data_IF_267065571481
#
_entry.id   IF_267065571481
#
_cell.length_a   1.000
_cell.length_b   1.000
_cell.length_c   1.000
_cell.angle_alpha   90.00
_cell.angle_beta   90.00
_cell.angle_gamma   90.00
#
_symmetry.space_group_name_H-M   'P 1'
#
loop_
_entity.id
_entity.type
_entity.pdbx_description
1 polymer ?
#
# COMPACT_ATOMS: atom_id res chain seq x y z
N UNK A 1 -7.61 -15.08 12.48
CA UNK A 1 -6.98 -14.18 13.25
C UNK A 1 -6.13 -15.27 14.26
N UNK A 2 -7.40 -15.20 15.22
CA UNK A 2 -7.11 -16.00 16.94
C UNK A 2 -6.75 -17.14 16.78
N UNK A 3 -7.30 -18.35 15.86
CA UNK A 3 -7.36 -19.80 15.61
C UNK A 3 -5.83 -19.89 14.83
N UNK A 4 -5.45 -19.08 14.15
CA UNK A 4 -4.01 -19.45 13.38
C UNK A 4 -3.81 -18.24 12.53
N UNK A 5 -3.23 -17.06 13.84
CA UNK A 5 -2.56 -15.76 13.42
C UNK A 5 -1.53 -16.07 12.38
N UNK A 6 -0.50 -17.29 11.86
CA UNK A 6 0.64 -17.48 11.11
C UNK A 6 -0.02 -16.93 10.27
N UNK A 7 -0.81 -18.22 9.44
CA UNK A 7 -1.72 -18.01 8.20
C UNK A 7 -2.35 -16.75 8.02
N UNK A 8 -3.08 -16.08 8.71
CA UNK A 8 -3.43 -14.92 8.67
C UNK A 8 -2.47 -14.05 8.15
N UNK A 9 -1.02 -14.10 8.95
CA UNK A 9 0.05 -13.15 8.84
C UNK A 9 0.47 -13.20 7.09
N UNK A 10 0.64 -14.46 6.74
CA UNK A 10 1.47 -15.04 5.22
C UNK A 10 0.08 -14.25 4.36
N UNK A 11 -1.12 -14.09 4.53
CA UNK A 11 -1.73 -14.12 3.78
C UNK A 11 -2.01 -12.46 3.95
N UNK A 12 -1.26 -11.32 4.40
CA UNK A 12 -1.82 -10.13 5.07
C UNK A 12 -0.17 -9.20 4.78
N UNK A 13 -0.30 -8.03 3.89
CA UNK A 13 0.73 -7.48 3.80
C UNK A 13 0.57 -5.92 4.50
N UNK A 14 1.24 -5.46 5.30
CA UNK A 14 1.27 -4.36 5.80
C UNK A 14 1.93 -2.85 5.16
N UNK A 15 2.37 -1.68 4.96
CA UNK A 15 3.04 -0.64 4.38
C UNK A 15 2.96 0.61 5.21
N UNK A 16 3.28 1.10 6.58
CA UNK A 16 2.96 2.20 6.71
C UNK A 16 3.66 3.47 6.18
N UNK A 17 3.06 4.70 6.91
CA UNK A 17 3.18 5.74 6.61
C UNK A 17 5.15 6.29 5.99
N UNK A 18 5.91 5.85 6.89
CA UNK A 18 7.28 6.04 6.88
C UNK A 18 7.70 4.58 7.40
N UNK A 19 8.28 3.10 6.40
CA UNK A 19 8.32 2.51 6.41
C UNK A 19 9.94 2.49 7.41
N UNK A 20 10.19 1.79 8.06
CA UNK A 20 11.58 1.52 8.82
C UNK A 20 11.91 -0.09 8.42
N UNK A 21 12.78 0.16 7.57
CA UNK A 21 13.53 -0.67 6.20
C UNK A 21 14.56 -1.27 7.34
N UNK A 22 15.40 -2.30 7.22
CA UNK A 22 16.71 -2.47 7.26
C UNK A 22 18.02 -1.90 6.85
N UNK A 23 18.45 -0.86 6.87
CA UNK A 23 19.09 0.34 6.53
C UNK A 23 20.51 -0.34 6.21
N UNK A 24 21.02 -1.36 6.89
CA UNK A 24 22.19 -1.99 7.24
C UNK A 24 22.06 -3.29 5.53
N UNK A 25 21.10 -3.30 4.84
CA UNK A 25 20.82 -4.21 4.56
C UNK A 25 21.09 -3.29 2.80
N UNK A 26 21.48 -4.19 1.67
CA UNK A 26 21.00 -3.34 0.23
C UNK A 26 19.60 -3.83 -0.28
N UNK A 27 19.23 -3.57 -1.20
CA UNK A 27 18.05 -3.19 -1.64
C UNK A 27 17.28 -4.96 -1.90
N UNK A 28 18.56 -5.74 -2.98
CA UNK A 28 18.32 -7.08 -3.12
C UNK A 28 18.03 -8.26 -1.45
N UNK A 29 19.13 -7.46 -0.95
CA UNK A 29 19.08 -8.11 0.31
C UNK A 29 18.33 -8.25 1.02
N UNK A 30 17.26 -6.77 1.24
CA UNK A 30 16.02 -6.96 1.84
C UNK A 30 14.51 -7.69 1.09
N UNK A 31 14.95 -7.55 -0.10
CA UNK A 31 13.61 -8.53 -0.84
C UNK A 31 13.87 -9.79 -1.08
N UNK A 32 14.92 -10.47 -0.90
CA UNK A 32 15.04 -11.41 -0.48
C UNK A 32 14.83 -11.87 0.90
N UNK A 33 15.43 -11.00 2.23
CA UNK A 33 14.90 -11.92 3.38
C UNK A 33 13.44 -11.49 3.86
N UNK A 34 12.66 -10.38 2.60
CA UNK A 34 10.98 -10.75 3.04
C UNK A 34 10.77 -11.82 2.21
N UNK A 35 10.99 -12.39 1.07
CA UNK A 35 10.75 -13.44 0.73
C UNK A 35 10.88 -14.97 1.29
N UNK A 36 12.27 -14.75 2.20
CA UNK A 36 12.48 -16.04 2.93
C UNK A 36 11.58 -15.68 4.09
N UNK A 37 11.15 -14.89 4.95
CA UNK A 37 9.69 -15.05 5.77
C UNK A 37 8.45 -15.48 5.66
N UNK A 38 8.30 -14.96 4.26
CA UNK A 38 7.00 -15.56 3.92
C UNK A 38 7.12 -16.94 3.26
N UNK A 39 8.67 -17.77 2.79
CA UNK A 39 8.68 -18.46 2.28
C UNK A 39 8.41 -18.76 0.70
N UNK A 40 8.83 -17.58 0.33
CA UNK A 40 8.53 -17.23 -1.50
C UNK A 40 9.31 -18.20 -2.41
N UNK A 41 9.38 -19.51 -2.85
CA UNK A 41 9.84 -19.91 -3.99
C UNK A 41 11.02 -19.18 -4.64
N UNK A 42 12.07 -19.91 -5.23
CA UNK A 42 13.45 -19.02 -5.59
C UNK A 42 12.82 -18.56 -6.86
N UNK A 43 12.27 -19.33 -7.79
CA UNK A 43 12.07 -19.04 -9.23
C UNK A 43 10.75 -17.82 -9.38
N UNK A 44 9.93 -17.91 -8.32
CA UNK A 44 8.73 -17.11 -8.31
C UNK A 44 9.28 -15.76 -7.32
N UNK A 45 10.34 -16.25 -6.66
CA UNK A 45 11.00 -14.43 -5.96
C UNK A 45 11.81 -14.03 -7.12
N UNK A 46 12.32 -14.41 -7.74
CA UNK A 46 13.44 -13.88 -9.18
C UNK A 46 12.24 -13.53 -9.79
N UNK A 47 11.21 -13.74 -10.32
CA UNK A 47 10.48 -13.05 -11.22
C UNK A 47 9.81 -12.33 -10.49
N UNK A 48 9.38 -12.28 -9.65
CA UNK A 48 8.41 -10.77 -8.75
C UNK A 48 9.28 -10.22 -8.15
N UNK A 49 10.94 -9.96 -7.97
CA UNK A 49 11.88 -8.97 -7.42
C UNK A 49 11.95 -8.05 -9.03
N UNK A 50 12.11 -9.02 -10.23
CA UNK A 50 12.65 -8.13 -11.28
C UNK A 50 11.51 -7.54 -11.54
N UNK A 51 9.98 -8.13 -11.89
CA UNK A 51 9.20 -7.60 -12.68
C UNK A 51 8.73 -6.10 -12.06
N UNK A 52 8.52 -6.20 -10.11
CA UNK A 52 7.99 -4.69 -9.29
C UNK A 52 9.46 -3.83 -9.53
N UNK A 53 10.78 -4.56 -9.51
CA UNK A 53 11.77 -3.24 -9.45
C UNK A 53 12.20 -2.76 -10.77
N UNK A 54 11.94 -3.22 -12.17
CA UNK A 54 11.72 -2.92 -12.87
C UNK A 54 10.51 -1.82 -13.29
N UNK A 55 9.18 -2.33 -13.24
CA UNK A 55 8.15 -1.30 -12.59
C UNK A 55 8.57 -0.14 -12.33
N UNK A 56 9.12 -0.18 -10.87
CA UNK A 56 9.52 1.27 -10.15
C UNK A 56 11.02 1.65 -10.52
N UNK A 57 11.68 0.97 -11.42
CA UNK A 57 12.66 1.63 -12.03
C UNK A 57 13.77 1.76 -10.46
N UNK A 58 14.00 0.68 -10.03
CA UNK A 58 14.67 0.62 -9.11
C UNK A 58 16.16 -0.39 -9.23
N UNK A 59 15.78 -0.86 -10.01
CA UNK A 59 16.81 -2.57 -10.76
C UNK A 59 17.57 -2.23 -10.31
N UNK A 60 18.17 -0.65 -11.60
CA UNK A 60 19.68 -0.35 -10.44
C UNK A 60 20.34 0.20 -9.66
N UNK A 61 19.36 0.10 -8.51
CA UNK A 61 19.62 0.28 -7.26
C UNK A 61 19.52 -0.73 -6.25
N UNK A 62 19.07 -1.69 -6.59
CA UNK A 62 18.56 -2.34 -5.40
C UNK A 62 20.35 -3.21 -5.11
N UNK A 63 21.50 -3.07 -5.29
CA UNK A 63 22.75 -3.55 -5.20
C UNK A 63 23.04 -2.52 -3.95
N UNK A 64 22.55 -0.99 -3.93
CA UNK A 64 22.87 0.21 -2.99
C UNK A 64 22.27 -0.66 -1.69
N UNK A 65 23.19 0.04 -0.45
CA UNK A 65 22.57 -0.14 1.18
C UNK A 65 21.66 0.93 0.85
N UNK A 66 20.26 0.43 1.64
CA UNK A 66 18.91 1.02 1.59
C UNK A 66 19.14 2.40 2.52
N UNK A 67 19.97 2.55 3.49
CA UNK A 67 20.85 3.68 4.25
C UNK A 67 20.99 5.04 3.00
N UNK A 68 21.20 4.62 1.84
CA UNK A 68 21.55 5.21 1.08
C UNK A 68 20.17 5.48 0.09
N UNK A 69 19.36 4.99 0.15
CA UNK A 69 18.05 5.44 -0.27
C UNK A 69 17.34 6.70 -0.10
N UNK A 70 16.68 7.69 -1.07
CA UNK A 70 15.89 8.36 -0.87
C UNK A 70 14.50 7.90 -0.14
N UNK A 71 14.01 8.70 0.44
CA UNK A 71 12.43 8.73 0.88
C UNK A 71 11.57 7.76 0.09
N UNK A 72 11.50 8.36 -1.49
CA UNK A 72 10.55 7.75 -2.24
C UNK A 72 11.32 6.32 -2.80
N UNK A 73 12.34 6.38 -2.88
CA UNK A 73 13.40 4.84 -3.25
C UNK A 73 12.56 3.66 -1.91
N UNK A 74 12.85 4.30 -0.63
CA UNK A 74 12.65 3.56 0.47
C UNK A 74 10.63 2.83 0.56
N UNK A 75 9.64 3.93 0.15
CA UNK A 75 8.83 3.77 -0.38
C UNK A 75 8.75 2.76 -1.56
N UNK A 76 9.00 2.68 -2.16
CA UNK A 76 9.01 1.98 -3.57
C UNK A 76 9.74 0.38 -3.10
N UNK A 77 10.52 0.52 -2.08
CA UNK A 77 11.09 -0.50 -2.08
C UNK A 77 10.35 -1.40 -0.71
N UNK A 78 9.52 -0.81 -0.23
CA UNK A 78 8.28 -1.37 0.45
C UNK A 78 7.47 -2.12 0.04
N UNK A 79 7.08 -1.22 -1.09
CA UNK A 79 5.50 -1.62 -2.00
C UNK A 79 6.43 -3.07 -2.42
N UNK A 80 7.46 -3.00 -3.33
CA UNK A 80 8.23 -4.36 -3.77
C UNK A 80 7.79 -5.29 -2.47
N UNK A 81 8.53 -4.86 -1.44
CA UNK A 81 8.34 -6.43 -0.52
C UNK A 81 7.50 -6.95 -0.44
N UNK A 82 6.37 -5.99 -0.23
CA UNK A 82 4.53 -6.38 0.23
C UNK A 82 4.21 -6.98 -1.00
N UNK A 83 4.58 -6.88 -2.18
CA UNK A 83 3.84 -7.33 -3.41
C UNK A 83 4.24 -8.84 -3.54
N UNK A 84 5.68 -9.01 -2.94
CA UNK A 84 6.08 -10.40 -3.63
C UNK A 84 5.96 -12.04 -2.71
N UNK A 85 4.91 -11.69 -1.71
CA UNK A 85 4.38 -12.75 -1.28
C UNK A 85 2.67 -12.89 -1.70
N UNK A 86 2.66 -11.99 -2.82
CA UNK A 86 1.33 -12.44 -3.18
C UNK A 86 0.00 -11.79 -2.14
N UNK A 87 -0.02 -10.93 -1.43
CA UNK A 87 -0.80 -10.85 -0.15
C UNK A 87 -2.27 -10.97 -0.51
N UNK A 88 -3.49 -11.43 0.36
CA UNK A 88 -4.69 -11.11 -0.34
C UNK A 88 -5.08 -10.32 0.37
N UNK A 89 -4.60 -10.03 1.38
CA UNK A 89 -5.15 -8.29 1.87
C UNK A 89 -4.12 -7.58 2.31
N UNK A 90 -3.87 -6.35 2.02
CA UNK A 90 -2.84 -5.50 2.03
C UNK A 90 -3.84 -3.98 2.55
N UNK A 91 -2.72 -3.79 3.81
CA UNK A 91 -2.94 -2.33 4.70
C UNK A 91 -1.88 -1.59 4.08
N UNK A 92 -2.38 -0.53 4.27
CA UNK A 92 -1.43 1.10 3.68
C UNK A 92 -1.57 2.43 4.22
N UNK A 93 -0.76 2.81 4.98
CA UNK A 93 -0.92 3.96 5.37
C UNK A 93 -0.50 5.06 4.57
N UNK A 94 -0.98 5.89 3.92
CA UNK A 94 -0.86 7.20 3.57
C UNK A 94 -0.20 6.85 2.25
N UNK A 95 0.00 5.68 1.28
CA UNK A 95 1.00 4.99 0.40
C UNK A 95 1.13 5.38 -0.65
N UNK A 96 0.87 6.85 -1.04
CA UNK A 96 0.93 8.00 -2.12
C UNK A 96 2.27 8.67 -1.83
N UNK A 97 2.07 8.95 -0.57
CA UNK A 97 3.40 10.22 0.25
C UNK A 97 4.48 9.37 -0.29
N UNK A 98 5.51 10.39 -0.83
CA UNK A 98 6.73 10.41 -0.60
C UNK A 98 7.32 9.77 -2.41
N UNK A 99 6.15 9.23 -2.85
CA UNK A 99 6.21 8.82 -4.69
C UNK A 99 5.81 9.81 -5.79
N UNK A 100 6.68 9.66 -6.61
CA UNK A 100 6.61 10.58 -7.48
C UNK A 100 5.28 10.30 -8.60
N UNK A 101 4.67 11.30 -9.47
CA UNK A 101 3.26 10.64 -10.29
C UNK A 101 3.43 9.41 -11.23
N UNK A 102 4.72 8.80 -11.70
CA UNK A 102 5.00 7.92 -12.32
C UNK A 102 4.50 6.37 -11.79
N UNK A 103 5.18 6.32 -9.88
CA UNK A 103 5.10 5.47 -8.93
C UNK A 103 4.04 5.47 -8.60
N UNK A 104 3.19 6.64 -8.33
CA UNK A 104 1.77 6.82 -7.79
C UNK A 104 0.57 5.56 -8.94
N UNK A 105 0.71 6.31 -10.05
CA UNK A 105 0.14 5.51 -11.37
C UNK A 105 0.45 4.09 -11.65
N UNK A 106 1.42 3.43 -11.05
CA UNK A 106 1.62 2.21 -10.75
C UNK A 106 1.20 1.24 -10.02
N UNK A 107 1.33 2.07 -8.63
CA UNK A 107 0.62 1.48 -7.72
C UNK A 107 -0.68 1.04 -8.16
N UNK A 108 -1.47 2.40 -8.06
CA UNK A 108 -3.00 2.04 -8.50
C UNK A 108 -2.80 1.28 -9.25
N UNK A 109 -2.36 1.26 -10.55
CA UNK A 109 -2.87 -0.47 -11.31
C UNK A 109 -2.59 -1.54 -10.27
N UNK A 110 -1.66 -1.69 -9.83
CA UNK A 110 -1.10 -2.81 -9.18
C UNK A 110 -2.28 -3.13 -7.64
N UNK A 111 -2.82 -2.36 -7.03
CA UNK A 111 -4.02 -2.34 -6.37
C UNK A 111 -5.55 -3.08 -7.05
N UNK A 112 -5.44 -2.10 -8.34
CA UNK A 112 -6.44 -2.75 -8.91
C UNK A 112 -6.89 -4.19 -8.77
N UNK A 113 -5.58 -4.50 -9.73
CA UNK A 113 -4.93 -6.34 -10.12
C UNK A 113 -5.35 -6.76 -8.88
N UNK A 114 -4.74 -6.62 -7.85
CA UNK A 114 -4.88 -7.42 -6.39
C UNK A 114 -6.58 -7.62 -6.94
N UNK A 115 -7.18 -5.94 -6.58
CA UNK A 115 -8.88 -6.25 -6.23
C UNK A 115 -9.44 -7.17 -7.04
N UNK A 116 -8.98 -7.16 -8.43
CA UNK A 116 -9.60 -7.72 -9.72
C UNK A 116 -9.55 -8.99 -9.67
N UNK A 117 -8.61 -9.80 -8.96
CA UNK A 117 -8.16 -11.13 -8.84
C UNK A 117 -8.61 -11.62 -7.08
N UNK A 118 -9.65 -11.26 -6.40
CA UNK A 118 -10.30 -11.22 -5.51
C UNK A 118 -9.53 -11.11 -4.28
N UNK A 119 -8.72 -10.40 -4.30
CA UNK A 119 -7.68 -9.75 -2.93
C UNK A 119 -8.77 -8.59 -2.53
N UNK A 120 -8.54 -7.63 -1.51
CA UNK A 120 -8.62 -6.80 -0.83
C UNK A 120 -7.37 -5.80 -0.71
N UNK A 121 -7.57 -4.47 -0.27
CA UNK A 121 -6.85 -3.24 -0.08
C UNK A 121 -7.70 -2.43 0.85
N UNK A 122 -6.77 -2.33 2.02
CA UNK A 122 -7.23 -1.01 2.96
C UNK A 122 -6.28 -0.39 3.31
N UNK A 123 -6.72 1.26 3.00
CA UNK A 123 -5.48 2.34 3.33
C UNK A 123 -6.33 3.45 3.79
N UNK A 124 -5.56 4.41 4.48
CA UNK A 124 -5.48 5.39 4.89
C UNK A 124 -5.28 6.60 3.64
N UNK A 125 -6.16 7.73 3.54
CA UNK A 125 -5.41 8.87 2.82
C UNK A 125 -5.74 9.79 3.62
N UNK A 126 -5.21 11.03 3.33
CA UNK A 126 -6.06 12.33 3.22
C UNK A 126 -6.68 13.44 1.75
N UNK A 127 -5.86 12.51 0.63
CA UNK A 127 -6.36 12.85 -0.51
C UNK A 127 -7.78 12.31 -0.88
N UNK A 128 -8.85 13.25 -0.53
CA UNK A 128 -10.15 12.78 -1.43
C UNK A 128 -10.19 12.69 -2.07
N UNK A 129 -9.49 13.39 -3.36
CA UNK A 129 -9.89 12.78 -4.75
C UNK A 129 -9.38 11.20 -5.45
N UNK A 130 -8.56 11.09 -4.80
CA UNK A 130 -7.78 9.76 -4.78
C UNK A 130 -8.71 8.36 -4.11
N UNK A 131 -9.12 8.43 -2.91
CA UNK A 131 -10.06 8.06 -2.21
C UNK A 131 -11.42 7.61 -3.54
N UNK A 132 -12.12 8.80 -3.69
CA UNK A 132 -13.05 8.64 -4.03
C UNK A 132 -13.17 8.32 -5.87
N UNK A 133 -11.96 8.42 -6.45
CA UNK A 133 -11.23 7.79 -7.66
C UNK A 133 -11.12 5.77 -7.24
N UNK A 134 -10.45 5.79 -6.61
CA UNK A 134 -10.30 4.05 -6.91
C UNK A 134 -10.82 3.46 -5.34
N UNK A 135 -11.53 4.42 -4.12
CA UNK A 135 -12.23 3.28 -3.17
C UNK A 135 -13.77 2.88 -3.90
N UNK A 136 -13.86 1.38 -3.70
CA UNK A 136 -15.32 1.23 -3.44
C UNK A 136 -16.07 1.04 -2.69
N UNK A 137 -15.41 1.13 -1.25
CA UNK A 137 -15.64 1.85 0.13
C UNK A 137 -15.02 2.81 1.00
N UNK A 138 -15.89 3.48 1.52
CA UNK A 138 -14.88 4.72 2.01
C UNK A 138 -15.57 4.78 3.74
N UNK A 139 -14.75 4.95 4.22
CA UNK A 139 -14.86 5.36 6.22
C UNK A 139 -14.27 6.84 6.25
N UNK A 140 -14.87 7.35 6.70
CA UNK A 140 -14.57 8.90 7.50
C UNK A 140 -14.14 8.42 9.04
N UNK A 141 -13.22 8.91 9.27
CA UNK A 141 -12.60 9.32 10.65
C UNK A 141 -12.42 10.29 11.26
N UNK A 142 -13.18 11.15 12.49
CA UNK A 142 -12.64 12.17 12.72
C UNK A 142 -12.85 12.29 14.47
N UNK A 143 -11.52 12.71 14.83
CA UNK A 143 -11.44 12.60 16.17
C UNK A 143 -11.43 11.69 16.87
N UNK A 144 -10.93 10.22 16.12
CA UNK A 144 -11.10 9.34 16.91
C UNK A 144 -12.03 7.98 16.50
N UNK A 145 -12.91 8.92 16.12
CA UNK A 145 -14.12 8.25 15.98
C UNK A 145 -14.84 8.20 14.19
N UNK A 146 -15.39 6.71 14.06
CA UNK A 146 -16.26 7.22 12.36
C UNK A 146 -17.46 7.77 12.60
N UNK A 147 -16.88 8.20 11.67
CA UNK A 147 -18.59 9.55 11.80
C UNK A 147 -19.46 8.44 10.79
N UNK A 148 -18.83 8.48 9.22
CA UNK A 148 -19.69 7.42 8.23
C UNK A 148 -19.15 6.57 7.06
N UNK A 149 -19.68 5.55 6.87
CA UNK A 149 -19.12 4.50 5.64
C UNK A 149 -20.05 4.24 5.24
N UNK A 150 -19.67 3.98 4.00
CA UNK A 150 -20.35 3.05 2.98
C UNK A 150 -19.93 2.74 1.76
N UNK A 151 -20.29 2.19 0.80
CA UNK A 151 -20.13 2.28 -0.84
C UNK A 151 -19.66 3.82 -1.47
N UNK A 152 -18.94 4.39 -1.70
CA UNK A 152 -19.07 5.21 -2.45
C UNK A 152 -20.04 6.35 -2.53
N UNK A 153 -20.99 5.40 -3.81
CA UNK A 153 -22.45 6.24 -3.75
C UNK A 153 -23.00 6.18 -2.53
N UNK A 154 -23.19 5.63 -2.01
CA UNK A 154 -24.10 5.82 -0.02
C UNK A 154 -23.29 6.88 0.48
N UNK A 155 -21.52 7.33 0.60
CA UNK A 155 -21.75 8.18 1.22
C UNK A 155 -21.50 9.35 0.65
N UNK A 156 -21.05 9.87 -0.72
CA UNK A 156 -20.76 10.62 -1.25
C UNK A 156 -21.84 11.60 -1.85
N UNK A 157 -23.28 10.29 -2.00
CA UNK A 157 -24.52 10.67 -2.96
C UNK A 157 -23.87 11.42 -4.21
N UNK A 158 -25.33 12.49 -4.36
CA UNK A 158 -24.54 13.56 -5.74
C UNK A 158 -23.47 14.41 -5.58
N UNK A 159 -22.95 14.52 -4.25
CA UNK A 159 -21.71 15.49 -4.03
C UNK A 159 -20.34 14.89 -4.41
N UNK A 160 -19.22 15.64 -3.92
CA UNK A 160 -17.61 15.12 -3.96
C UNK A 160 -17.51 14.54 -2.37
N UNK A 161 -16.77 13.98 -2.66
CA UNK A 161 -16.38 13.71 -1.30
C UNK A 161 -15.88 14.00 -0.60
N UNK A 162 -15.35 15.37 -0.90
CA UNK A 162 -14.84 16.57 -0.86
C UNK A 162 -15.57 17.04 0.10
N UNK A 163 -16.90 17.78 -0.41
CA UNK A 163 -17.95 18.69 0.02
C UNK A 163 -18.56 17.75 1.24
N UNK A 164 -18.62 16.56 1.07
CA UNK A 164 -19.11 15.61 1.88
C UNK A 164 -18.52 15.67 3.66
N UNK A 165 -17.37 16.03 3.07
CA UNK A 165 -16.04 16.33 4.06
C UNK A 165 -15.99 17.32 5.26
N UNK A 166 -15.99 18.07 4.28
CA UNK A 166 -16.31 19.99 4.55
C UNK A 166 -17.58 19.95 5.21
N UNK A 167 -18.78 19.25 4.78
CA UNK A 167 -19.96 19.32 5.94
C UNK A 167 -19.89 19.01 7.55
N UNK A 168 -19.20 17.68 6.97
CA UNK A 168 -18.98 16.94 8.77
C UNK A 168 -18.05 17.69 9.13
N UNK A 169 -17.12 18.18 8.92
CA UNK A 169 -16.35 18.97 9.65
C UNK A 169 -17.13 20.70 10.14
N UNK A 170 -18.15 21.02 9.51
CA UNK A 170 -18.96 22.62 9.97
C UNK A 170 -19.81 22.21 10.57
N UNK A 171 -20.33 21.17 10.80
CA UNK A 171 -21.06 20.36 12.09
C UNK A 171 -20.50 20.73 13.54
N UNK A 172 -19.75 20.65 13.41
CA UNK A 172 -18.48 20.52 14.98
C UNK A 172 -18.03 22.15 15.53
N UNK A 173 -19.22 22.96 15.05
CA UNK A 173 -19.01 24.48 15.88
C UNK A 173 -20.24 24.50 16.75
#
# INVERSE_FOLDING_TARGET
>A
IQDDPIACKKMLAYIPDNPDLYEFMTGIQYLNFIADIFGVEESARQERIRKYADLFELTGDLAQPVAAYSHGMKQKLAIIAAWIHDPKLIIMDEPFVGLDPKASHILKGMMREVCDAGGAIFFSTHVLEVAEKLCDKVAIIKGGKLIRSGTMEEVKGDDSLEEVFLELEGESC
#
